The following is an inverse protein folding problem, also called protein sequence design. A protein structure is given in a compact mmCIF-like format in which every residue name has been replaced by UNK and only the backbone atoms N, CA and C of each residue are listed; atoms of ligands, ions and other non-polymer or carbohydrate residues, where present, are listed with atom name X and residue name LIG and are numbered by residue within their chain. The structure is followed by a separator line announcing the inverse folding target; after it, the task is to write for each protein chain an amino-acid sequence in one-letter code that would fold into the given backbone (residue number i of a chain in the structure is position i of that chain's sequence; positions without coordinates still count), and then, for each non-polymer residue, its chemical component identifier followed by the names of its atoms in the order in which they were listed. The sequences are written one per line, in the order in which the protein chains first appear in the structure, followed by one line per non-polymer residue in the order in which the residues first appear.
data_IF_956660573404
#
_entry.id   IF_956660573404
#
_cell.length_a   1.000
_cell.length_b   1.000
_cell.length_c   1.000
_cell.angle_alpha   90.00
_cell.angle_beta   90.00
_cell.angle_gamma   90.00
#
_symmetry.space_group_name_H-M   'P 1'
#
loop_
_entity.id
_entity.type
_entity.pdbx_description
1 polymer ?
#
# COMPACT_ATOMS: atom_id res chain seq x y z
N UNK A 1 39.61 -27.63 -38.41
CA UNK A 1 39.62 -27.68 -37.00
C UNK A 1 39.08 -26.21 -36.75
N UNK A 2 37.87 -26.75 -36.10
CA UNK A 2 36.39 -25.40 -35.69
C UNK A 2 36.43 -25.03 -34.51
N UNK A 3 36.96 -24.05 -33.94
CA UNK A 3 37.20 -23.52 -32.43
C UNK A 3 35.93 -22.90 -32.60
N UNK A 4 34.80 -23.88 -31.37
CA UNK A 4 33.79 -23.09 -31.14
C UNK A 4 34.34 -22.41 -29.48
N UNK A 5 33.86 -20.96 -30.16
CA UNK A 5 34.24 -20.16 -29.05
C UNK A 5 32.44 -20.04 -28.09
N UNK A 6 33.12 -20.79 -26.92
CA UNK A 6 31.92 -20.91 -25.65
C UNK A 6 31.38 -19.69 -25.34
N UNK A 7 30.56 -18.49 -25.18
CA UNK A 7 30.69 -17.84 -24.23
C UNK A 7 30.13 -17.70 -23.35
N UNK A 8 30.79 -18.20 -22.36
CA UNK A 8 30.20 -18.33 -20.79
C UNK A 8 29.42 -16.94 -20.55
N UNK A 9 28.10 -16.68 -20.71
CA UNK A 9 27.30 -15.67 -20.03
C UNK A 9 27.36 -15.66 -18.44
N UNK A 10 28.42 -15.01 -18.13
CA UNK A 10 28.44 -14.58 -16.35
C UNK A 10 27.56 -14.01 -16.45
N UNK A 11 26.31 -14.42 -15.95
CA UNK A 11 25.32 -13.98 -14.77
C UNK A 11 26.35 -12.96 -13.91
N UNK A 12 26.53 -12.14 -13.60
CA UNK A 12 27.41 -11.72 -12.05
C UNK A 12 26.10 -11.56 -11.03
N UNK A 13 26.71 -12.19 -9.94
CA UNK A 13 26.06 -12.26 -8.54
C UNK A 13 25.59 -10.78 -7.64
N UNK A 14 25.85 -9.81 -8.47
CA UNK A 14 25.28 -8.51 -8.22
C UNK A 14 24.22 -8.09 -8.65
N UNK A 15 23.80 -8.99 -10.20
CA UNK A 15 22.36 -9.04 -10.88
C UNK A 15 21.59 -9.42 -10.35
N UNK A 16 21.91 -10.50 -9.19
CA UNK A 16 21.22 -11.57 -8.68
C UNK A 16 19.96 -10.83 -7.50
N UNK A 17 21.54 -10.37 -7.19
CA UNK A 17 21.46 -8.96 -5.71
C UNK A 17 20.22 -8.17 -6.01
N UNK A 18 19.81 -7.54 -6.70
CA UNK A 18 18.61 -7.07 -7.25
C UNK A 18 17.58 -7.15 -8.04
N UNK A 19 17.26 -8.32 -7.53
CA UNK A 19 15.98 -8.82 -8.08
C UNK A 19 15.40 -9.39 -6.28
N UNK A 20 14.03 -9.36 -5.82
CA UNK A 20 13.34 -10.07 -5.04
C UNK A 20 13.55 -11.67 -5.08
N UNK A 21 13.86 -12.50 -4.25
CA UNK A 21 13.41 -13.66 -4.66
C UNK A 21 12.36 -13.95 -4.79
N UNK A 22 12.10 -15.16 -5.36
CA UNK A 22 10.50 -16.09 -5.85
C UNK A 22 10.06 -15.75 -4.54
N UNK A 23 10.33 -15.98 -2.90
CA UNK A 23 9.95 -16.20 -1.81
C UNK A 23 8.90 -14.80 -1.27
N UNK A 24 9.97 -13.66 -1.64
CA UNK A 24 9.52 -12.20 -1.64
C UNK A 24 8.54 -11.57 -2.32
N UNK A 25 8.95 -11.81 -3.77
CA UNK A 25 7.62 -11.73 -4.46
C UNK A 25 6.41 -12.50 -3.87
N UNK A 26 6.54 -14.08 -3.60
CA UNK A 26 5.15 -14.30 -3.20
C UNK A 26 4.37 -13.87 -2.03
N UNK A 27 5.18 -13.73 -0.93
CA UNK A 27 4.78 -12.81 0.17
C UNK A 27 4.56 -11.22 -0.18
N UNK A 28 4.69 -10.31 -1.38
CA UNK A 28 4.66 -9.21 -1.25
C UNK A 28 3.20 -9.21 -2.45
N UNK A 29 2.86 -10.51 -2.98
CA UNK A 29 1.69 -10.28 -3.93
C UNK A 29 0.47 -11.08 -2.67
N UNK A 30 0.96 -12.05 -1.83
CA UNK A 30 -0.24 -12.07 -0.55
C UNK A 30 -0.29 -11.26 0.39
N UNK A 31 0.53 -10.53 0.53
CA UNK A 31 0.23 -8.77 1.59
C UNK A 31 -0.19 -8.19 0.60
N UNK A 32 -0.67 -7.48 -0.54
CA UNK A 32 -1.08 -6.81 -1.53
C UNK A 32 -2.41 -7.27 -1.24
N UNK A 33 -2.57 -8.86 -1.68
CA UNK A 33 -4.06 -9.02 -1.84
C UNK A 33 -5.13 -9.05 -0.36
N UNK A 34 -4.14 -9.58 0.77
CA UNK A 34 -4.62 -9.49 2.20
C UNK A 34 -5.31 -8.11 2.57
N UNK A 35 -4.13 -7.34 2.33
CA UNK A 35 -4.35 -5.63 2.13
C UNK A 35 -5.63 -4.87 1.62
N UNK A 36 -5.44 -5.63 0.61
CA UNK A 36 -6.53 -5.21 -0.30
C UNK A 36 -8.01 -5.86 0.34
N UNK A 37 -7.90 -6.72 0.58
CA UNK A 37 -9.24 -7.94 1.01
C UNK A 37 -9.39 -6.96 2.80
N UNK A 38 -9.08 -7.13 3.29
CA UNK A 38 -8.99 -5.80 4.47
C UNK A 38 -9.50 -4.79 4.28
N UNK A 39 -9.24 -3.81 3.39
CA UNK A 39 -9.50 -2.41 2.67
C UNK A 39 -10.93 -2.84 2.64
N UNK A 40 -11.46 -3.45 1.66
CA UNK A 40 -12.54 -3.92 1.44
C UNK A 40 -13.71 -4.54 2.13
N UNK A 41 -13.21 -5.44 3.27
CA UNK A 41 -14.10 -5.84 3.96
C UNK A 41 -14.71 -4.76 5.22
N UNK A 42 -13.59 -4.02 5.43
CA UNK A 42 -14.09 -3.18 6.62
C UNK A 42 -14.80 -2.25 6.23
N UNK A 43 -15.07 -2.06 4.81
CA UNK A 43 -16.44 -0.75 4.38
C UNK A 43 -16.79 -1.76 3.60
N UNK A 44 -17.53 -2.69 3.67
CA UNK A 44 -18.47 -3.26 3.17
C UNK A 44 -20.34 -3.13 3.75
N UNK A 45 -21.08 -2.88 3.07
CA UNK A 45 -22.49 -2.37 3.17
C UNK A 45 -22.45 -1.32 4.31
N UNK A 46 -21.49 -0.37 4.61
CA UNK A 46 -21.64 0.80 5.35
C UNK A 46 -22.36 1.76 4.34
N UNK A 47 -23.46 2.32 5.42
CA UNK A 47 -24.58 3.61 5.02
C UNK A 47 -23.42 4.73 4.42
N UNK A 48 -24.42 5.82 4.39
CA UNK A 48 -23.81 7.24 3.64
C UNK A 48 -23.38 7.73 5.04
N UNK A 49 -24.23 7.69 6.34
CA UNK A 49 -24.37 8.05 7.51
C UNK A 49 -22.85 7.39 8.38
N UNK A 50 -22.11 5.50 8.01
CA UNK A 50 -21.72 5.31 8.54
C UNK A 50 -20.38 5.76 7.88
N UNK A 51 -20.25 6.07 6.54
CA UNK A 51 -19.26 6.69 5.40
C UNK A 51 -18.44 7.76 5.88
N UNK A 52 -19.41 9.01 6.52
CA UNK A 52 -19.08 10.15 7.03
C UNK A 52 -19.26 10.01 8.33
N UNK A 53 -19.31 9.39 9.31
CA UNK A 53 -19.09 9.44 10.93
C UNK A 53 -17.66 10.19 11.02
N UNK A 54 -17.72 10.91 11.53
CA UNK A 54 -15.77 11.12 12.76
C UNK A 54 -16.19 10.90 14.20
N UNK A 55 -15.22 10.19 14.66
CA UNK A 55 -15.40 9.97 16.17
C UNK A 55 -15.24 11.40 16.61
N UNK A 56 -14.59 12.47 16.27
CA UNK A 56 -13.97 13.59 16.81
C UNK A 56 -14.15 14.33 15.81
N UNK A 57 -14.08 15.64 16.16
CA UNK A 57 -13.57 16.62 14.63
C UNK A 57 -12.48 16.69 13.52
N UNK A 58 -11.14 16.63 14.60
CA UNK A 58 -10.10 16.42 14.30
C UNK A 58 -9.68 15.17 13.72
N UNK A 59 -10.58 13.70 13.82
CA UNK A 59 -10.48 12.12 13.54
C UNK A 59 -11.08 11.99 12.31
N UNK A 60 -10.78 11.53 11.72
CA UNK A 60 -11.06 10.98 9.71
C UNK A 60 -12.16 10.44 9.85
N UNK A 61 -13.26 10.24 9.24
CA UNK A 61 -14.15 9.30 8.92
C UNK A 61 -13.38 8.50 8.05
N UNK A 62 -14.59 6.68 8.36
CA UNK A 62 -14.23 5.88 6.70
C UNK A 62 -13.86 6.48 5.47
N UNK A 63 -14.62 7.53 5.23
CA UNK A 63 -14.56 8.17 3.76
C UNK A 63 -13.46 8.32 3.74
N UNK A 64 -12.82 9.32 4.53
CA UNK A 64 -11.72 10.54 4.59
C UNK A 64 -10.51 9.29 4.69
N UNK A 65 -10.57 8.20 5.56
CA UNK A 65 -9.34 7.31 5.88
C UNK A 65 -9.39 6.02 3.84
N UNK A 66 -10.17 6.04 3.13
CA UNK A 66 -10.35 5.39 2.16
C UNK A 66 -9.44 6.40 1.23
N UNK A 67 -10.37 7.84 1.38
CA UNK A 67 -9.74 8.82 -0.02
C UNK A 67 -8.21 8.26 0.01
N UNK A 68 -7.48 8.93 1.51
CA UNK A 68 -6.24 8.66 1.55
C UNK A 68 -5.70 7.83 1.22
N UNK A 69 -5.98 6.31 1.46
CA UNK A 69 -5.51 5.19 0.80
C UNK A 69 -5.19 4.92 -0.69
N UNK A 70 -6.32 5.47 -1.18
CA UNK A 70 -6.57 6.00 -2.86
C UNK A 70 -5.30 6.86 -3.22
N UNK A 71 -5.00 7.85 -2.73
CA UNK A 71 -3.88 8.97 -2.98
C UNK A 71 -2.66 8.47 -2.67
N UNK A 72 -2.24 7.75 -1.65
CA UNK A 72 -1.14 7.09 -1.08
C UNK A 72 -0.96 6.12 -2.31
N UNK A 73 -1.50 4.95 -2.71
CA UNK A 73 -1.53 4.16 -4.33
C UNK A 73 -1.01 5.11 -5.03
N UNK A 74 -1.77 5.79 -5.55
CA UNK A 74 -1.06 6.77 -7.00
C UNK A 74 0.18 7.21 -7.00
N UNK A 75 0.42 7.78 -5.30
CA UNK A 75 2.18 7.81 -4.77
C UNK A 75 3.25 7.48 -6.41
N UNK A 76 3.09 5.81 -5.84
CA UNK A 76 3.80 4.34 -6.46
C UNK A 76 3.80 4.93 -8.14
N UNK A 77 2.75 5.55 -8.87
CA UNK A 77 3.01 5.88 -10.35
C UNK A 77 3.89 7.07 -10.69
N UNK A 78 4.35 7.87 -9.10
CA UNK A 78 5.09 8.94 -9.63
C UNK A 78 6.38 8.48 -9.19
N UNK A 79 6.84 7.03 -8.17
CA UNK A 79 7.66 6.76 -7.92
C UNK A 79 8.69 5.66 -9.03
N UNK A 80 7.83 5.27 -8.81
CA UNK A 80 8.12 4.20 -10.58
C UNK A 80 8.60 4.49 -11.74
N UNK A 81 8.09 5.95 -11.76
CA UNK A 81 8.62 6.64 -13.15
C UNK A 81 10.16 7.21 -12.63
N UNK A 82 10.33 7.84 -11.69
CA UNK A 82 11.42 8.29 -11.39
C UNK A 82 12.40 7.27 -10.81
N UNK A 83 12.50 5.95 -10.33
CA UNK A 83 12.95 4.88 -9.78
C UNK A 83 14.18 4.62 -10.41
N UNK A 84 13.88 4.42 -11.84
CA UNK A 84 15.50 3.93 -12.77
C UNK A 84 16.49 5.06 -12.87
N UNK A 85 15.94 6.02 -12.08
CA UNK A 85 17.31 7.22 -12.47
C UNK A 85 17.82 7.67 -10.75
N UNK A 86 17.00 6.11 -10.25
CA UNK A 86 17.66 6.62 -9.02
C UNK A 86 18.45 6.37 -8.41
N UNK A 87 19.73 6.41 -7.54
CA UNK A 87 20.45 5.87 -6.13
C UNK A 87 20.52 4.69 -6.18
N UNK A 88 21.81 3.78 -6.68
CA UNK A 88 22.05 2.52 -6.39
C UNK A 88 22.10 2.05 -4.66
N UNK A 89 20.63 0.71 -4.22
CA UNK A 89 20.73 0.55 -2.89
C UNK A 89 21.65 0.67 -2.30
N UNK A 90 21.16 0.46 -0.86
CA UNK A 90 22.32 -0.30 0.08
C UNK A 90 23.17 -1.41 0.06
N UNK A 91 23.71 -1.97 0.88
CA UNK A 91 24.39 -3.41 0.86
C UNK A 91 23.33 -4.10 1.25
N UNK A 92 22.99 -5.48 0.09
CA UNK A 92 22.27 -6.24 0.25
C UNK A 92 21.44 -6.68 1.72
N UNK A 93 22.19 -7.08 2.82
CA UNK A 93 22.03 -7.58 4.01
C UNK A 93 21.47 -6.56 4.90
N UNK A 94 21.94 -5.13 4.58
CA UNK A 94 21.17 -3.90 5.15
C UNK A 94 20.03 -3.56 4.73
N UNK A 95 19.52 -3.85 3.50
CA UNK A 95 18.48 -3.61 2.96
C UNK A 95 17.33 -4.52 3.28
N UNK A 96 17.79 -5.61 3.27
CA UNK A 96 16.74 -7.02 3.44
C UNK A 96 16.02 -6.76 5.32
N UNK A 97 17.71 -6.58 5.93
CA UNK A 97 16.77 -6.36 7.86
C UNK A 97 16.00 -5.21 7.38
N UNK A 98 16.54 -4.03 6.76
CA UNK A 98 15.34 -2.71 7.03
C UNK A 98 14.08 -2.99 6.78
N UNK A 99 13.67 -4.20 5.80
CA UNK A 99 12.46 -4.25 5.04
C UNK A 99 11.92 -4.62 6.56
N UNK A 100 12.11 -5.70 7.39
CA UNK A 100 10.81 -5.93 8.45
C UNK A 100 10.67 -5.16 9.49
N UNK A 101 11.26 -4.09 9.88
CA UNK A 101 11.81 -2.84 10.77
C UNK A 101 10.92 -1.63 10.11
N UNK A 102 10.68 -1.70 9.10
CA UNK A 102 10.00 -0.41 8.19
C UNK A 102 8.69 -1.22 8.00
N UNK A 103 8.44 -2.52 7.41
CA UNK A 103 7.20 -3.12 8.26
C UNK A 103 6.10 -2.95 8.85
N UNK A 104 7.29 -3.68 10.20
CA UNK A 104 7.02 -3.31 11.98
C UNK A 104 6.48 -1.77 12.48
N UNK A 105 7.49 -0.80 11.61
CA UNK A 105 7.07 0.66 11.66
C UNK A 105 5.85 0.96 11.26
N UNK A 106 5.58 1.04 9.93
CA UNK A 106 4.49 1.34 9.52
C UNK A 106 3.44 0.86 9.98
N UNK A 107 3.18 -0.28 10.36
CA UNK A 107 2.12 -0.87 10.75
C UNK A 107 1.36 -0.65 12.25
N UNK A 108 2.84 -0.07 13.16
CA UNK A 108 2.68 0.38 14.32
C UNK A 108 1.44 1.24 14.85
N UNK A 109 0.44 1.43 15.20
CA UNK A 109 -0.86 2.10 15.38
C UNK A 109 -0.17 3.18 17.16
N UNK A 110 0.85 2.83 17.56
CA UNK A 110 1.06 3.97 18.46
C UNK A 110 1.56 4.87 17.93
N UNK A 111 2.81 5.02 16.99
CA UNK A 111 3.29 6.15 16.55
C UNK A 111 2.66 7.02 15.84
N UNK A 112 1.70 8.36 16.00
CA UNK A 112 1.31 9.13 14.83
C UNK A 112 1.95 9.54 14.05
N UNK A 113 1.88 9.48 12.43
CA UNK A 113 2.09 10.10 11.51
C UNK A 113 1.32 11.39 11.04
N UNK A 114 1.80 12.65 10.47
CA UNK A 114 0.88 13.09 9.70
C UNK A 114 0.81 13.09 8.57
N UNK A 115 -0.39 12.87 7.65
CA UNK A 115 -0.01 13.25 6.48
C UNK A 115 0.45 14.34 5.59
N UNK A 116 1.29 14.23 4.38
CA UNK A 116 1.50 15.61 3.80
C UNK A 116 0.62 15.87 3.21
N UNK A 117 0.18 17.28 3.47
CA UNK A 117 -0.83 18.52 2.39
C UNK A 117 -1.38 17.92 1.11
N UNK A 118 -0.74 17.11 0.42
CA UNK A 118 -0.88 16.42 -1.00
C UNK A 118 -1.99 15.28 -0.97
N UNK A 119 -1.23 14.77 0.85
CA UNK A 119 -2.40 13.22 0.62
C UNK A 119 -3.22 13.34 1.90
N UNK A 120 -3.53 14.18 2.33
CA UNK A 120 -4.77 14.73 3.06
C UNK A 120 -5.87 14.26 2.47
N UNK A 121 -6.96 14.04 2.75
CA UNK A 121 -8.57 13.96 2.49
C UNK A 121 -8.62 15.61 2.34
N UNK A 122 -9.57 15.81 0.88
CA UNK A 122 -10.07 16.92 0.36
C UNK A 122 -11.42 16.71 -0.60
N UNK A 123 -12.34 15.77 -0.27
CA UNK A 123 -13.51 14.98 -0.87
C UNK A 123 -13.06 15.27 -2.17
N UNK A 124 -12.07 14.19 -2.70
CA UNK A 124 -11.66 14.77 -3.98
C UNK A 124 -12.78 13.57 -5.14
N UNK A 125 -13.58 11.85 -4.14
CA UNK A 125 -14.35 11.57 -4.65
C UNK A 125 -15.42 10.94 -3.45
N UNK A 126 -16.72 10.56 -4.20
CA UNK A 126 -17.40 10.03 -3.18
C UNK A 126 -16.82 8.69 -2.89
N UNK A 127 -17.59 8.41 -1.18
CA UNK A 127 -16.87 7.05 -0.70
C UNK A 127 -16.49 5.85 -1.68
N UNK A 128 -17.79 5.33 -2.50
CA UNK A 128 -17.80 4.45 -3.58
C UNK A 128 -16.23 4.57 -4.19
N UNK A 129 -16.58 5.94 -5.24
CA UNK A 129 -15.36 6.47 -6.39
C UNK A 129 -14.45 6.25 -5.79
N UNK A 130 -14.07 6.60 -4.08
CA UNK A 130 -12.89 6.70 -3.70
C UNK A 130 -11.98 5.35 -3.42
N UNK A 131 -13.27 3.94 -3.30
CA UNK A 131 -13.00 3.03 -3.17
C UNK A 131 -12.26 2.24 -3.97
N UNK A 132 -13.37 2.07 -5.39
CA UNK A 132 -12.75 1.87 -6.79
C UNK A 132 -12.02 2.37 -7.21
N UNK A 133 -11.02 3.40 -7.08
CA UNK A 133 -10.45 4.02 -7.27
C UNK A 133 -9.13 3.57 -6.44
N UNK A 134 -8.72 3.34 -5.15
CA UNK A 134 -8.09 2.40 -4.75
C UNK A 134 -7.99 1.21 -5.37
N UNK A 135 -8.96 0.60 -5.42
CA UNK A 135 -8.96 -0.89 -5.72
C UNK A 135 -8.31 -0.84 -7.52
N UNK A 136 -8.39 -0.05 -8.27
CA UNK A 136 -7.81 0.61 -9.66
C UNK A 136 -6.19 0.71 -9.32
N UNK A 137 -6.11 1.48 -8.23
CA UNK A 137 -4.57 2.07 -8.14
C UNK A 137 -3.76 0.49 -7.75
N UNK A 138 -4.35 -0.26 -6.72
CA UNK A 138 -4.27 -1.52 -6.22
C UNK A 138 -3.51 -2.02 -7.27
N UNK A 139 -4.59 -2.65 -8.36
CA UNK A 139 -4.26 -3.32 -9.66
C UNK A 139 -2.95 -3.35 -10.07
N UNK A 140 -2.76 -1.79 -10.17
CA UNK A 140 -1.50 -1.30 -10.82
C UNK A 140 -0.27 -1.33 -10.25
N UNK A 141 -0.85 -1.53 -9.04
CA UNK A 141 0.70 -1.88 -7.90
C UNK A 141 1.36 -3.45 -7.93
N UNK A 142 0.05 -4.26 -7.91
CA UNK A 142 0.10 -5.62 -8.24
C UNK A 142 0.71 -6.00 -9.42
N UNK A 143 0.83 -5.16 -10.55
CA UNK A 143 0.92 -5.43 -12.09
C UNK A 143 2.68 -4.55 -11.88
N UNK A 144 3.09 -3.77 -11.03
CA UNK A 144 4.10 -2.92 -10.95
C UNK A 144 5.41 -4.43 -10.06
N UNK A 145 4.76 -5.01 -9.29
CA UNK A 145 5.09 -6.08 -8.65
C UNK A 145 5.19 -7.13 -9.69
N UNK A 146 4.60 -7.70 -10.64
CA UNK A 146 4.56 -8.96 -11.71
C UNK A 146 5.78 -8.14 -12.72
N UNK A 147 5.45 -7.20 -13.37
CA UNK A 147 6.62 -6.46 -14.15
C UNK A 147 7.42 -5.83 -14.17
N UNK A 148 7.90 -5.26 -13.42
CA UNK A 148 9.25 -4.69 -12.83
C UNK A 148 10.24 -5.56 -12.98
N UNK A 149 11.36 -5.50 -13.58
CA UNK A 149 12.68 -6.40 -13.31
C UNK A 149 13.58 -5.40 -12.32
N UNK A 150 14.49 -6.03 -11.47
CA UNK A 150 15.36 -5.72 -11.28
C UNK A 150 14.57 -4.38 -9.73
N UNK A 151 13.78 -4.79 -9.23
CA UNK A 151 12.80 -3.99 -8.00
C UNK A 151 14.07 -3.60 -7.20
N UNK A 152 14.60 -4.12 -6.85
CA UNK A 152 16.29 -3.73 -5.41
C UNK A 152 17.16 -3.14 -6.61
N UNK A 153 17.46 -2.36 -7.78
CA UNK A 153 18.39 -1.82 -8.63
C UNK A 153 18.08 -0.66 -8.18
N UNK A 154 17.61 0.43 -7.57
CA UNK A 154 17.30 1.83 -7.67
C UNK A 154 16.63 1.82 -6.29
N UNK A 155 16.73 3.20 -5.35
CA UNK A 155 16.00 3.72 -4.65
C UNK A 155 15.34 4.98 -4.78
N UNK A 156 13.95 5.40 -3.92
CA UNK A 156 13.43 6.28 -4.17
C UNK A 156 12.87 6.84 -2.79
N UNK A 157 13.61 8.46 -2.37
CA UNK A 157 13.69 9.03 -0.83
C UNK A 157 12.11 9.01 -0.26
N UNK A 158 11.90 7.77 0.55
CA UNK A 158 10.30 7.94 1.47
C UNK A 158 10.67 9.30 2.15
N UNK A 159 9.47 9.71 2.76
CA UNK A 159 9.88 11.06 3.33
C UNK A 159 9.87 10.68 5.00
N UNK A 160 9.50 9.27 5.07
CA UNK A 160 9.75 9.36 6.82
C UNK A 160 10.91 7.86 7.08
N UNK A 161 11.04 7.19 5.95
CA UNK A 161 11.59 6.16 5.72
C UNK A 161 13.30 6.06 5.27
N UNK A 162 13.54 7.29 4.21
CA UNK A 162 14.42 7.56 3.54
C UNK A 162 14.58 6.94 2.27
N UNK A 163 15.63 6.26 1.86
CA UNK A 163 15.67 5.79 0.15
C UNK A 163 15.49 4.60 0.37
N UNK A 164 13.88 4.17 -0.14
CA UNK A 164 13.28 2.62 -0.40
C UNK A 164 13.73 2.05 -1.68
N UNK A 165 13.96 0.91 -1.92
CA UNK A 165 13.76 0.23 -3.11
C UNK A 165 12.90 0.02 -3.74
N UNK A 166 12.03 -0.42 -5.10
CA UNK A 166 11.13 -0.52 -5.83
C UNK A 166 10.21 -1.32 -5.13
N UNK A 167 10.75 -2.62 -4.65
CA UNK A 167 10.07 -4.11 -3.70
C UNK A 167 9.57 -2.68 -2.19
N UNK A 168 10.33 -2.50 -1.68
CA UNK A 168 10.16 -1.97 -0.57
C UNK A 168 9.36 -0.61 -0.43
N UNK A 169 9.13 -0.10 -1.44
CA UNK A 169 8.01 0.89 -1.69
C UNK A 169 6.77 0.33 -1.85
N UNK A 170 6.63 -0.97 -2.90
CA UNK A 170 5.26 -2.03 -3.13
C UNK A 170 4.56 -2.46 -1.17
N UNK A 171 5.98 -2.93 -0.21
CA UNK A 171 5.74 -3.17 0.55
C UNK A 171 5.02 -2.22 1.24
N UNK A 172 5.71 -0.92 1.40
CA UNK A 172 5.20 0.09 1.89
C UNK A 172 3.81 0.37 1.85
N UNK A 173 3.58 0.56 0.98
CA UNK A 173 2.13 1.46 0.41
C UNK A 173 1.13 -0.16 0.97
N UNK A 174 1.33 -1.27 0.77
CA UNK A 174 0.96 -2.47 1.46
C UNK A 174 0.25 -2.31 3.17
N UNK A 175 1.38 -2.75 3.56
CA UNK A 175 1.45 -2.22 5.21
C UNK A 175 0.68 -0.63 5.43
N UNK A 176 0.91 0.20 4.85
CA UNK A 176 0.35 1.65 4.61
C UNK A 176 -1.60 1.25 4.66
N UNK A 177 -1.88 0.15 4.06
CA UNK A 177 -3.29 0.15 3.83
C UNK A 177 -3.63 -1.18 4.76
N UNK A 178 -2.70 -2.06 5.73
CA UNK A 178 -3.30 -2.70 6.91
C UNK A 178 -3.36 -2.01 7.78
N UNK A 179 -2.41 -0.67 8.48
CA UNK A 179 -2.51 0.13 9.05
C UNK A 179 -3.65 1.00 9.55
N UNK A 180 -3.99 1.60 8.17
CA UNK A 180 -5.34 2.19 8.29
C UNK A 180 -6.52 1.62 7.79
N UNK A 181 -6.83 0.20 7.87
CA UNK A 181 -7.60 -0.96 8.08
C UNK A 181 -7.91 -0.65 9.77
N UNK A 182 -6.84 -0.81 10.33
CA UNK A 182 -7.03 -0.64 11.75
C UNK A 182 -7.66 0.47 12.13
N UNK A 183 -7.39 1.36 11.93
CA UNK A 183 -7.64 2.93 11.53
C UNK A 183 -9.75 3.02 11.42
N UNK A 184 -9.53 2.51 10.42
CA UNK A 184 -10.86 2.13 9.85
C UNK A 184 -12.42 1.34 11.10
N UNK A 185 -11.33 0.28 11.39
CA UNK A 185 -11.98 -0.61 13.01
C UNK A 185 -12.25 0.36 13.48
N UNK A 186 -10.94 1.19 14.09
CA UNK A 186 -11.14 1.81 15.07
C UNK A 186 -12.68 2.96 15.07
N UNK A 187 -12.68 3.46 13.94
CA UNK A 187 -13.91 4.12 13.72
C UNK A 187 -14.94 3.53 13.55
N UNK A 188 -15.22 2.66 13.42
CA UNK A 188 -15.96 1.13 13.57
C UNK A 188 -16.31 1.07 14.64
N UNK A 189 -15.63 0.93 15.66
CA UNK A 189 -16.11 0.42 17.20
C UNK A 189 -16.33 1.61 17.92
N UNK A 190 -15.88 3.10 17.83
CA UNK A 190 -16.41 4.34 18.51
C UNK A 190 -18.04 4.26 18.89
N UNK A 191 -18.52 4.37 20.35
CA UNK A 191 -19.71 4.02 20.67
C UNK A 191 -21.03 5.16 20.15
N UNK A 192 -20.33 5.90 19.47
CA UNK A 192 -21.35 7.09 18.15
C UNK A 192 -21.34 6.32 16.98
N UNK A 193 -20.33 5.39 16.62
CA UNK A 193 -20.77 5.42 15.05
C UNK A 193 -22.21 4.67 15.10
N UNK A 194 -22.62 5.09 13.68
CA UNK A 194 -24.33 5.14 13.40
C UNK A 194 -24.59 3.62 13.21
N UNK A 195 -25.56 2.83 14.17
CA UNK A 195 -26.49 1.60 13.68
C UNK A 195 -26.42 1.77 12.39
N UNK A 196 -26.42 0.40 11.55
CA UNK A 196 -27.44 -0.22 9.96
C UNK A 196 -29.00 0.46 10.75
N UNK A 197 -29.38 1.15 10.66
CA UNK A 197 -31.12 1.30 10.59
C UNK A 197 -31.86 -0.14 9.46
N UNK A 198 -32.06 -1.21 10.54
CA UNK A 198 -32.46 -2.35 10.06
C UNK A 198 -34.14 -1.75 8.79
N UNK A 199 -33.74 -2.07 7.70
CA UNK A 199 -34.84 -2.21 6.23
C UNK A 199 -35.99 -3.01 6.83
N UNK A 200 -36.34 -3.21 8.07
CA UNK A 200 -37.68 -4.12 7.91
C UNK A 200 -38.77 -3.81 6.74
N UNK A 201 -38.75 -4.40 5.95
CA UNK A 201 -40.11 -4.00 5.04
C UNK A 201 -41.20 -3.95 5.79
N UNK A 202 -42.21 -2.91 5.19
CA UNK A 202 -42.97 -2.65 6.30
C UNK A 202 -44.05 -4.16 5.41
N UNK A 203 -44.73 -4.91 7.21
CA UNK A 203 -45.26 -5.85 6.78
C UNK A 203 -46.46 -5.32 6.12
N UNK A 204 -46.93 -6.35 5.46
CA UNK A 204 -48.16 -5.74 4.23
C UNK A 204 -49.14 -6.41 5.32
N UNK A 205 -50.17 -5.86 5.70
CA UNK A 205 -51.35 -6.07 6.42
C UNK A 205 -52.59 -6.09 5.39
#
# INVERSE_FOLDING_TARGET
MRHILVTMITITAAALAQEPTAAERDQAFRYLAETRKGVEDSVKGLTDAQWKYKPAPDRWSVAEVVEHLAVIEDVLKTVFAKLPDGPAPLAERETRQFDAEMLAKVTDRSTKFEAPPNARPAARWAPAAALEHFLASRAYTTDLLRNTPALRAHTFTHPVFGPLDGYQWIMAVAAHSARHTQQILEVKADPGFPTAKSTAAPALH
#
